data_IF_498467780446
#
_entry.id   IF_498467780446
#
_cell.length_a   1.000
_cell.length_b   1.000
_cell.length_c   1.000
_cell.angle_alpha   90.00
_cell.angle_beta   90.00
_cell.angle_gamma   90.00
#
_symmetry.space_group_name_H-M   'P 1'
#
loop_
_entity.id
_entity.type
_entity.pdbx_description
1 polymer ?
#
# COMPACT_ATOMS: atom_id res chain seq x y z
N UNK A 1 27.19 -28.06 13.97
CA UNK A 1 27.74 -27.03 13.75
C UNK A 1 27.74 -26.61 12.49
N UNK A 2 26.52 -25.80 11.78
CA UNK A 2 26.49 -25.30 10.65
C UNK A 2 26.84 -23.85 10.71
N UNK A 3 28.20 -23.56 9.71
CA UNK A 3 29.01 -22.61 9.85
C UNK A 3 27.88 -21.37 9.52
N UNK A 4 27.99 -20.32 9.76
CA UNK A 4 27.80 -18.75 9.79
C UNK A 4 27.95 -18.55 7.86
N UNK A 5 28.06 -19.23 7.10
CA UNK A 5 28.31 -18.78 5.77
C UNK A 5 26.59 -19.00 4.84
N UNK A 6 26.82 -17.09 5.10
CA UNK A 6 25.84 -16.38 3.98
C UNK A 6 24.38 -16.78 3.57
N UNK A 7 23.52 -16.27 5.08
CA UNK A 7 22.43 -15.97 4.91
C UNK A 7 22.04 -15.25 4.01
N UNK A 8 21.76 -14.80 2.72
CA UNK A 8 21.43 -13.93 1.59
C UNK A 8 19.87 -13.42 1.92
N UNK A 9 19.60 -12.42 2.21
CA UNK A 9 18.66 -11.92 2.88
C UNK A 9 17.61 -10.69 1.58
N UNK A 10 16.46 -11.13 1.83
CA UNK A 10 15.65 -10.61 0.69
C UNK A 10 15.12 -9.29 1.95
N UNK A 11 15.23 -8.11 0.97
CA UNK A 11 15.07 -6.58 1.24
C UNK A 11 14.11 -6.30 0.85
N UNK A 12 12.77 -5.71 1.85
CA UNK A 12 11.48 -4.99 0.90
C UNK A 12 11.65 -3.63 1.37
N UNK A 13 11.89 -2.54 0.26
CA UNK A 13 12.16 -1.00 0.28
C UNK A 13 10.97 -0.54 0.54
N UNK A 14 10.47 0.34 1.50
CA UNK A 14 9.06 1.16 2.03
C UNK A 14 9.37 2.37 1.38
N UNK A 15 8.26 3.27 0.98
CA UNK A 15 8.61 4.89 1.36
C UNK A 15 9.17 5.42 2.19
N UNK A 16 7.83 4.86 3.22
CA UNK A 16 7.77 5.20 4.97
C UNK A 16 7.87 3.49 5.56
N UNK A 17 9.06 2.97 5.89
CA UNK A 17 9.29 2.03 7.11
C UNK A 17 8.35 1.92 8.57
N UNK A 18 7.40 3.04 8.60
CA UNK A 18 6.80 3.12 9.74
C UNK A 18 5.20 2.70 9.33
N UNK A 19 5.09 2.44 8.28
CA UNK A 19 3.65 2.11 7.99
C UNK A 19 3.33 0.83 8.88
N UNK A 20 2.27 0.43 9.36
CA UNK A 20 1.76 -0.96 9.78
C UNK A 20 2.36 -1.87 8.98
N UNK A 21 1.99 -2.20 7.28
CA UNK A 21 2.64 -3.35 7.02
C UNK A 21 3.94 -3.60 7.10
N UNK A 22 4.59 -2.68 6.68
CA UNK A 22 6.44 -2.66 7.03
C UNK A 22 6.75 -3.18 8.47
N UNK A 23 6.03 -2.94 9.78
CA UNK A 23 6.09 -2.76 10.79
C UNK A 23 5.88 -3.96 11.30
N UNK A 24 5.05 -4.45 10.52
CA UNK A 24 4.60 -6.04 10.60
C UNK A 24 5.27 -7.01 10.35
N UNK A 25 5.39 -7.23 8.83
CA UNK A 25 6.73 -7.57 8.04
C UNK A 25 7.85 -7.87 8.53
N UNK A 26 8.83 -6.77 9.43
CA UNK A 26 9.80 -6.94 10.25
C UNK A 26 9.80 -7.53 11.37
N UNK A 27 8.44 -7.48 11.86
CA UNK A 27 8.22 -8.35 13.29
C UNK A 27 8.23 -10.32 12.85
N UNK A 28 7.86 -10.31 11.38
CA UNK A 28 8.09 -11.56 11.13
C UNK A 28 8.97 -11.98 10.33
N UNK A 29 10.45 -10.94 10.30
CA UNK A 29 11.98 -11.08 10.19
C UNK A 29 12.08 -11.26 8.67
N UNK A 30 11.18 -10.20 8.25
CA UNK A 30 11.13 -9.22 6.74
C UNK A 30 12.01 -8.14 6.83
N UNK A 31 13.38 -8.00 6.19
CA UNK A 31 14.27 -6.91 6.09
C UNK A 31 13.43 -5.80 5.44
N UNK A 32 12.86 -5.27 6.47
CA UNK A 32 12.36 -4.10 5.72
C UNK A 32 13.32 -2.81 5.86
N UNK A 33 13.24 -1.60 5.13
CA UNK A 33 13.89 -0.77 4.84
C UNK A 33 13.09 0.64 4.09
N UNK A 34 13.46 2.02 4.96
CA UNK A 34 13.14 3.19 4.07
C UNK A 34 14.07 3.46 2.99
N UNK A 35 13.39 3.32 1.60
CA UNK A 35 14.28 3.83 0.59
C UNK A 35 15.24 4.88 0.48
N UNK A 36 14.51 6.11 1.00
CA UNK A 36 15.12 7.10 1.11
C UNK A 36 15.42 8.04 2.91
N UNK A 37 16.59 8.62 3.36
CA UNK A 37 16.79 9.37 4.06
C UNK A 37 15.69 10.07 4.91
N UNK A 38 15.72 9.87 6.25
CA UNK A 38 14.72 10.46 6.79
C UNK A 38 14.91 11.83 7.11
N UNK A 39 14.45 12.92 6.61
CA UNK A 39 14.65 14.48 6.03
C UNK A 39 13.42 15.29 6.78
N UNK A 40 13.66 16.27 7.15
CA UNK A 40 12.42 17.06 7.16
C UNK A 40 11.17 17.71 5.99
N UNK A 41 10.37 18.38 6.00
CA UNK A 41 9.27 18.25 4.90
C UNK A 41 9.94 18.86 3.32
N UNK A 42 10.40 20.31 3.84
CA UNK A 42 10.85 21.24 2.99
C UNK A 42 11.92 20.19 1.71
N UNK A 43 13.03 19.48 2.54
CA UNK A 43 14.12 18.45 1.89
C UNK A 43 13.45 17.25 1.28
N UNK A 44 12.37 16.78 1.92
CA UNK A 44 11.48 16.15 1.30
C UNK A 44 10.97 16.45 -0.18
N UNK A 45 10.37 17.79 -0.30
CA UNK A 45 9.87 18.42 -1.22
C UNK A 45 10.83 18.97 -2.03
N UNK A 46 12.01 18.85 -1.74
CA UNK A 46 13.21 19.28 -3.04
C UNK A 46 13.44 18.01 -3.61
N UNK A 47 13.99 16.54 -3.00
CA UNK A 47 14.40 15.54 -2.98
C UNK A 47 13.14 15.09 -3.98
N UNK A 48 12.08 15.21 -3.95
CA UNK A 48 10.90 15.06 -4.92
C UNK A 48 11.51 15.24 -6.06
N UNK A 49 11.22 16.92 -6.29
CA UNK A 49 11.59 17.53 -7.56
C UNK A 49 13.19 17.34 -8.20
N UNK A 50 14.44 16.93 -7.26
CA UNK A 50 15.47 16.47 -7.49
C UNK A 50 15.12 14.74 -8.72
N UNK A 51 14.49 14.18 -7.54
CA UNK A 51 13.82 12.84 -8.78
C UNK A 51 13.13 12.69 -10.05
N UNK A 52 12.12 13.67 -9.72
CA UNK A 52 11.51 14.02 -11.15
C UNK A 52 12.35 14.67 -11.96
N UNK A 53 13.06 15.65 -11.84
CA UNK A 53 14.19 16.20 -13.18
C UNK A 53 14.93 15.17 -13.67
N UNK A 54 15.39 14.08 -12.83
CA UNK A 54 15.85 12.80 -12.83
C UNK A 54 17.63 13.21 -12.63
N UNK A 55 17.91 14.05 -11.67
CA UNK A 55 19.25 14.59 -11.18
C UNK A 55 19.82 13.17 -10.92
N UNK A 56 21.27 13.15 -10.93
CA UNK A 56 22.22 11.98 -10.41
C UNK A 56 23.54 12.63 -9.24
N UNK A 57 23.98 12.24 -8.63
CA UNK A 57 23.69 11.05 -8.25
C UNK A 57 22.24 10.56 -7.10
N UNK A 58 22.11 9.71 -6.89
CA UNK A 58 20.91 9.72 -6.22
C UNK A 58 20.99 9.41 -5.20
N UNK A 59 22.28 8.22 -4.73
CA UNK A 59 23.03 7.63 -3.80
C UNK A 59 22.71 8.52 -2.57
N UNK A 60 22.81 10.09 -2.92
CA UNK A 60 22.77 11.38 -1.64
C UNK A 60 22.07 11.05 -0.96
N UNK A 61 20.81 10.81 -1.12
CA UNK A 61 18.92 10.52 -0.89
C UNK A 61 18.89 9.25 -0.41
N UNK A 62 19.46 7.94 -0.66
CA UNK A 62 19.60 6.85 -0.60
C UNK A 62 19.74 6.71 1.02
N UNK A 63 19.12 5.74 1.72
CA UNK A 63 19.21 5.44 3.25
C UNK A 63 20.19 4.52 3.18
N UNK A 64 21.18 4.17 4.29
CA UNK A 64 22.42 2.95 4.74
C UNK A 64 22.53 1.54 3.76
N UNK A 65 21.11 1.20 3.29
CA UNK A 65 20.87 -0.18 2.74
C UNK A 65 21.91 0.06 0.95
N UNK A 66 21.64 1.23 0.92
CA UNK A 66 22.66 1.41 -0.66
C UNK A 66 23.75 0.78 -0.37
N UNK A 67 24.41 1.07 0.17
CA UNK A 67 25.65 0.41 0.63
C UNK A 67 26.03 -1.37 1.02
N UNK A 68 25.13 -1.50 1.32
CA UNK A 68 25.07 -3.08 1.74
C UNK A 68 24.65 -4.04 0.52
N UNK A 69 24.24 -3.38 -0.70
CA UNK A 69 23.40 -4.07 -1.73
C UNK A 69 24.01 -5.35 -2.08
N UNK A 70 25.17 -5.60 -1.47
CA UNK A 70 26.14 -7.25 -1.65
C UNK A 70 25.47 -7.74 -0.79
N UNK A 71 25.12 -8.02 0.26
CA UNK A 71 23.74 -8.37 0.75
C UNK A 71 22.63 -9.11 0.52
N UNK A 72 21.81 -8.08 -0.07
CA UNK A 72 20.70 -8.84 -1.19
C UNK A 72 20.86 -9.78 -1.96
N UNK A 73 20.10 -10.71 -2.09
CA UNK A 73 19.97 -11.38 -3.62
C UNK A 73 18.34 -11.11 -4.13
N UNK A 74 17.71 -10.51 -3.32
CA UNK A 74 16.47 -9.92 -3.84
C UNK A 74 16.02 -8.83 -3.38
N UNK A 75 15.82 -7.89 -3.84
CA UNK A 75 15.11 -6.36 -3.72
C UNK A 75 13.39 -6.68 -3.55
N UNK A 76 12.54 -6.37 -3.20
CA UNK A 76 11.19 -5.77 -3.64
C UNK A 76 10.90 -4.30 -3.16
N UNK A 77 10.47 -3.50 -4.08
CA UNK A 77 9.84 -1.86 -4.00
C UNK A 77 8.98 -1.91 -4.59
N UNK A 78 8.02 -1.17 -3.79
CA UNK A 78 6.95 -0.71 -4.14
C UNK A 78 6.92 0.59 -5.70
N UNK A 79 6.05 0.06 -6.33
CA UNK A 79 6.20 1.00 -7.60
C UNK A 79 5.17 2.55 -7.33
N UNK A 80 6.43 3.68 -7.32
CA UNK A 80 5.91 4.94 -7.00
C UNK A 80 6.49 6.08 -7.86
N UNK A 81 6.17 7.46 -8.31
CA UNK A 81 6.93 8.03 -8.90
C UNK A 81 8.11 8.51 -8.37
N UNK A 82 8.63 7.99 -7.38
CA UNK A 82 10.23 8.25 -7.06
C UNK A 82 10.86 6.60 -7.19
N UNK A 83 10.52 5.62 -7.23
CA UNK A 83 11.13 4.10 -7.12
C UNK A 83 11.78 3.76 -8.74
N UNK A 84 11.71 4.48 -9.91
CA UNK A 84 12.42 4.39 -10.96
C UNK A 84 13.82 4.46 -10.90
N UNK A 85 13.80 5.35 -10.90
CA UNK A 85 15.76 5.47 -10.40
C UNK A 85 16.14 5.34 -9.36
N UNK A 86 15.49 4.62 -8.79
CA UNK A 86 15.93 3.62 -7.36
C UNK A 86 16.66 2.00 -7.87
N UNK A 87 15.56 1.95 -8.67
CA UNK A 87 15.71 0.53 -9.76
C UNK A 87 16.86 0.64 -10.27
N UNK A 88 17.08 1.76 -11.07
CA UNK A 88 18.07 1.97 -12.08
C UNK A 88 19.75 1.84 -11.51
N UNK A 89 19.45 2.64 -10.17
CA UNK A 89 20.21 2.76 -9.15
C UNK A 89 21.00 0.86 -8.56
N UNK A 90 20.31 0.77 -8.50
CA UNK A 90 20.60 -0.76 -7.83
C UNK A 90 20.82 -1.55 -8.79
N UNK A 91 20.30 -2.06 -10.04
CA UNK A 91 20.82 -2.41 -11.17
C UNK A 91 21.97 -2.43 -11.81
N UNK A 92 22.36 -0.91 -11.30
CA UNK A 92 24.00 -0.80 -12.23
C UNK A 92 25.02 -1.27 -11.37
N UNK A 93 24.46 -1.18 -9.93
CA UNK A 93 25.07 -0.92 -8.58
C UNK A 93 25.72 -2.32 -8.44
N UNK A 94 24.67 -2.83 -8.69
CA UNK A 94 24.58 -4.88 -8.23
C UNK A 94 24.00 -5.44 -9.12
N UNK A 95 23.96 -5.36 -10.63
CA UNK A 95 23.23 -6.63 -11.55
C UNK A 95 22.67 -7.70 -11.23
N UNK A 96 23.49 -8.43 -10.29
CA UNK A 96 23.50 -10.14 -9.60
C UNK A 96 21.65 -9.50 -8.85
N UNK A 97 21.44 -8.72 -8.32
CA UNK A 97 20.18 -8.52 -7.28
C UNK A 97 19.35 -8.56 -8.34
N UNK A 98 18.07 -10.03 -7.86
CA UNK A 98 16.51 -9.95 -8.18
C UNK A 98 15.78 -8.90 -8.14
N UNK A 99 15.55 -7.80 -8.80
CA UNK A 99 14.80 -6.70 -8.38
C UNK A 99 13.16 -6.98 -8.19
N UNK A 100 11.87 -6.94 -7.62
CA UNK A 100 10.99 -7.22 -8.09
C UNK A 100 10.23 -5.38 -7.78
N UNK A 101 9.68 -4.93 -8.79
CA UNK A 101 8.73 -3.88 -8.69
C UNK A 101 7.23 -3.75 -8.11
N UNK A 102 6.88 -4.10 -7.17
CA UNK A 102 5.27 -4.34 -6.23
C UNK A 102 4.68 -3.15 -6.90
N UNK A 103 3.45 -3.45 -7.50
CA UNK A 103 2.15 -2.26 -7.73
C UNK A 103 1.07 -2.97 -6.78
N UNK A 104 1.53 -2.17 -5.21
CA UNK A 104 0.53 -2.46 -4.34
C UNK A 104 -0.73 -1.56 -4.40
N UNK A 105 -0.53 -0.74 -5.28
CA UNK A 105 -2.19 0.18 -6.19
C UNK A 105 -2.49 -0.30 -7.21
N UNK A 106 -3.72 -0.10 -7.91
CA UNK A 106 -3.66 0.20 -9.30
C UNK A 106 -2.70 0.57 -10.00
N UNK A 107 -2.61 0.30 -11.49
CA UNK A 107 -1.43 1.08 -12.27
C UNK A 107 -1.84 2.58 -12.52
N UNK A 108 -3.32 2.17 -12.68
CA UNK A 108 -3.90 4.28 -13.35
C UNK A 108 -3.68 4.88 -11.66
N UNK A 109 -2.91 4.77 -10.86
CA UNK A 109 -2.93 5.41 -9.49
C UNK A 109 -1.54 5.46 -9.69
N UNK A 110 -0.75 4.75 -10.01
CA UNK A 110 0.72 4.57 -9.87
C UNK A 110 1.79 5.05 -11.12
N UNK A 111 2.47 5.45 -11.08
CA UNK A 111 3.55 5.50 -12.32
C UNK A 111 2.96 4.44 -13.22
N UNK A 112 3.80 5.38 -14.71
CA UNK A 112 3.13 3.99 -15.55
C UNK A 112 4.70 3.13 -15.93
N UNK A 113 3.92 1.67 -15.85
CA UNK A 113 4.73 0.16 -16.13
C UNK A 113 5.88 0.59 -16.90
N UNK A 114 6.12 1.19 -18.06
CA UNK A 114 7.16 1.61 -19.00
C UNK A 114 8.26 2.26 -17.99
N UNK A 115 7.89 3.19 -17.27
CA UNK A 115 8.88 3.46 -16.13
C UNK A 115 9.87 2.86 -15.41
N UNK A 116 9.79 1.66 -15.45
CA UNK A 116 10.31 0.43 -14.81
C UNK A 116 10.92 -0.35 -16.22
N UNK A 117 12.32 -0.35 -16.26
CA UNK A 117 13.05 -1.16 -17.48
C UNK A 117 12.85 -2.64 -17.32
N UNK A 118 11.91 -3.47 -17.97
CA UNK A 118 12.25 -4.68 -17.56
C UNK A 118 13.34 -5.66 -17.37
N UNK A 119 14.04 -4.87 -18.49
CA UNK A 119 15.52 -5.88 -18.41
C UNK A 119 16.17 -5.65 -17.15
N UNK A 120 15.72 -4.92 -16.62
CA UNK A 120 16.41 -4.66 -14.46
C UNK A 120 15.16 -5.01 -14.00
N UNK A 121 14.23 -5.36 -13.93
CA UNK A 121 13.10 -6.07 -12.94
C UNK A 121 12.39 -6.36 -13.57
N UNK A 122 11.46 -7.39 -12.72
CA UNK A 122 10.30 -7.79 -12.47
C UNK A 122 9.41 -6.92 -12.08
N UNK A 123 8.13 -6.59 -12.67
CA UNK A 123 6.96 -6.32 -12.78
C UNK A 123 5.80 -7.13 -12.13
N UNK A 124 5.23 -6.85 -11.25
CA UNK A 124 4.53 -7.46 -10.10
C UNK A 124 2.64 -6.42 -9.74
N UNK A 125 1.79 -7.11 -9.83
CA UNK A 125 0.78 -6.14 -9.40
C UNK A 125 -0.33 -7.27 -8.76
N UNK A 126 -1.37 -6.52 -7.49
CA UNK A 126 -2.00 -7.65 -7.04
C UNK A 126 -3.88 -7.35 -7.87
N UNK A 127 -4.26 -6.64 -8.71
CA UNK A 127 -4.97 -6.38 -10.08
C UNK A 127 -4.85 -7.36 -11.08
N UNK A 128 -5.38 -8.10 -11.32
CA UNK A 128 -5.84 -9.44 -12.37
C UNK A 128 -5.81 -8.67 -14.05
N UNK A 129 -7.10 -7.73 -14.04
CA UNK A 129 -7.35 -6.64 -14.62
C UNK A 129 -5.63 -5.82 -15.41
N UNK A 130 -5.13 -5.37 -14.49
CA UNK A 130 -4.00 -4.76 -14.75
C UNK A 130 -2.88 -6.02 -14.86
N UNK A 131 -2.90 -6.61 -14.42
CA UNK A 131 -2.22 -8.12 -14.72
C UNK A 131 -2.27 -8.38 -16.32
N UNK A 132 -3.35 -8.43 -16.74
CA UNK A 132 -3.73 -8.77 -18.12
C UNK A 132 -3.74 -7.76 -19.10
N UNK A 133 -3.61 -6.76 -18.61
CA UNK A 133 -3.92 -4.98 -19.68
C UNK A 133 -2.58 -4.83 -20.10
N UNK A 134 -1.57 -4.52 -19.32
CA UNK A 134 -0.09 -4.57 -18.78
C UNK A 134 1.33 -5.73 -19.24
N UNK A 135 0.71 -6.88 -19.33
CA UNK A 135 1.40 -8.32 -19.58
C UNK A 135 2.50 -7.55 -18.33
N UNK A 136 2.33 -7.80 -17.05
CA UNK A 136 3.03 -8.00 -16.03
C UNK A 136 2.45 -8.68 -15.48
N UNK A 137 3.24 -9.30 -14.21
CA UNK A 137 2.83 -10.52 -13.31
C UNK A 137 1.68 -9.97 -12.34
N UNK A 138 1.39 -11.43 -12.44
CA UNK A 138 -0.07 -11.52 -11.10
C UNK A 138 0.47 -11.73 -9.75
N UNK A 139 0.13 -11.55 -8.40
CA UNK A 139 0.12 -11.93 -7.46
C UNK A 139 -0.52 -11.69 -6.48
N UNK A 140 -1.07 -12.52 -5.57
CA UNK A 140 -2.26 -12.11 -4.49
C UNK A 140 -1.98 -10.93 -3.58
N UNK A 141 -3.18 -10.43 -2.90
CA UNK A 141 -2.70 -9.44 -2.03
C UNK A 141 -2.31 -10.25 -0.41
N UNK A 142 -1.95 -9.25 0.40
CA UNK A 142 -1.34 -10.62 1.64
C UNK A 142 -1.72 -9.35 2.99
N UNK A 143 -1.89 -10.13 3.83
CA UNK A 143 -2.13 -9.31 5.69
C UNK A 143 -1.03 -10.39 6.25
N UNK A 144 -1.95 -10.55 7.34
CA UNK A 144 -0.68 -11.33 8.51
C UNK A 144 -2.13 -11.68 9.42
N UNK A 145 -1.83 -12.97 9.61
CA UNK A 145 -2.74 -14.31 10.74
C UNK A 145 -2.64 -13.70 11.75
N UNK A 146 -1.55 -13.06 12.81
CA UNK A 146 -1.43 -13.10 14.11
C UNK A 146 -1.39 -11.73 14.16
N UNK A 147 -2.17 -10.73 13.63
CA UNK A 147 -2.51 -9.36 14.48
C UNK A 147 -3.59 -9.53 15.25
N UNK A 148 -3.22 -9.45 16.72
CA UNK A 148 -4.40 -9.33 18.18
C UNK A 148 -5.57 -8.24 17.50
N UNK A 149 -6.67 -8.78 17.31
CA UNK A 149 -7.49 -7.48 17.76
C UNK A 149 -7.76 -7.00 19.50
N UNK A 150 -7.94 -6.06 20.00
CA UNK A 150 -8.29 -6.03 21.07
C UNK A 150 -9.88 -6.08 21.24
N UNK A 151 -10.07 -6.80 22.61
CA UNK A 151 -11.74 -7.67 22.81
C UNK A 151 -12.08 -5.83 23.32
N UNK A 152 -13.16 -5.26 22.16
CA UNK A 152 -13.66 -3.86 22.38
C UNK A 152 -15.62 -4.81 22.54
N UNK A 153 -16.35 -4.01 23.48
CA UNK A 153 -18.01 -3.55 23.09
C UNK A 153 -18.06 -3.45 21.68
N UNK A 154 -18.88 -4.06 20.48
CA UNK A 154 -19.44 -3.86 19.71
C UNK A 154 -19.98 -2.43 19.82
N UNK A 155 -19.63 -1.86 18.98
CA UNK A 155 -20.22 0.05 19.30
C UNK A 155 -20.78 0.13 17.67
N UNK A 156 -20.70 -0.75 16.44
CA UNK A 156 -21.45 -0.68 15.17
C UNK A 156 -21.21 -1.72 14.59
N UNK A 157 -22.67 -1.94 13.70
CA UNK A 157 -23.51 -2.62 13.22
C UNK A 157 -22.16 -3.00 11.63
N UNK A 158 -21.57 -1.54 11.30
CA UNK A 158 -20.90 -1.87 9.63
C UNK A 158 -20.30 -0.58 9.81
N UNK A 159 -18.46 -1.04 9.61
CA UNK A 159 -17.91 0.14 9.11
C UNK A 159 -17.00 0.03 8.10
N UNK A 160 -16.74 1.21 8.05
CA UNK A 160 -15.82 1.64 6.67
C UNK A 160 -14.93 3.19 7.25
N UNK A 161 -13.46 2.32 6.29
CA UNK A 161 -12.58 3.37 6.05
C UNK A 161 -11.96 3.52 4.76
N UNK A 162 -11.65 4.46 4.59
CA UNK A 162 -10.84 4.56 2.80
C UNK A 162 -10.74 6.26 2.46
N UNK A 163 -10.41 5.92 1.38
CA UNK A 163 -10.50 7.35 0.73
C UNK A 163 -11.42 7.34 -0.42
N UNK A 164 -12.29 9.04 -0.39
CA UNK A 164 -13.58 9.18 -1.27
C UNK A 164 -12.99 8.69 -2.76
N UNK A 165 -11.78 9.09 -3.51
CA UNK A 165 -10.97 8.32 -4.62
C UNK A 165 -12.34 8.78 -5.71
N UNK A 166 -12.76 9.06 -5.81
CA UNK A 166 -13.53 9.32 -6.77
C UNK A 166 -15.66 8.48 -6.43
N UNK A 167 -15.69 7.87 -5.24
CA UNK A 167 -16.89 6.85 -4.93
C UNK A 167 -17.56 7.75 -4.06
N UNK A 168 -17.24 9.28 -3.70
CA UNK A 168 -18.54 9.85 -2.30
C UNK A 168 -19.84 8.80 -2.61
N UNK A 169 -20.48 8.98 -3.69
CA UNK A 169 -21.88 9.46 -4.15
C UNK A 169 -22.04 8.09 -3.60
N UNK A 170 -21.20 6.82 -4.42
CA UNK A 170 -21.74 5.74 -3.70
C UNK A 170 -21.67 5.54 -2.08
N UNK A 171 -20.20 5.99 -1.70
CA UNK A 171 -20.30 5.39 -0.40
C UNK A 171 -21.53 6.35 0.74
N UNK A 172 -22.19 7.76 0.54
CA UNK A 172 -23.11 8.34 0.77
C UNK A 172 -24.15 7.20 0.95
N UNK A 173 -24.41 6.48 -0.47
CA UNK A 173 -25.70 6.23 -0.75
C UNK A 173 -25.75 4.58 -0.01
N UNK A 174 -24.32 4.02 0.30
CA UNK A 174 -24.44 2.89 1.18
C UNK A 174 -24.89 3.02 1.98
N UNK A 175 -23.94 4.30 3.02
CA UNK A 175 -24.48 4.62 4.18
C UNK A 175 -25.74 5.07 4.66
N UNK A 176 -26.55 5.93 3.97
CA UNK A 176 -27.55 6.08 3.78
C UNK A 176 -28.46 4.93 3.67
N UNK A 177 -28.47 3.75 2.48
CA UNK A 177 -29.28 2.88 2.46
C UNK A 177 -28.86 1.77 3.94
N UNK A 178 -27.90 1.67 4.49
CA UNK A 178 -27.61 1.12 5.55
C UNK A 178 -28.42 1.59 6.71
N UNK A 179 -27.96 2.63 6.99
CA UNK A 179 -28.79 3.82 8.32
C UNK A 179 -30.62 3.32 7.85
N UNK A 180 -30.85 3.72 7.20
CA UNK A 180 -32.35 3.64 6.41
C UNK A 180 -33.14 2.04 7.09
N UNK A 181 -32.10 0.87 7.08
CA UNK A 181 -32.50 -0.41 7.47
C UNK A 181 -32.20 -0.30 9.51
N UNK A 182 -32.12 0.32 9.68
CA UNK A 182 -31.49 0.65 11.17
C UNK A 182 -30.20 -0.09 11.38
N UNK A 183 -29.17 -0.04 10.59
CA UNK A 183 -28.13 -0.80 10.39
C UNK A 183 -27.30 0.57 11.80
N UNK A 184 -26.52 0.58 12.69
CA UNK A 184 -25.58 1.67 12.99
C UNK A 184 -24.01 1.45 12.77
N UNK A 185 -23.86 2.45 12.02
CA UNK A 185 -22.87 2.35 10.91
C UNK A 185 -21.56 3.71 11.35
N UNK A 186 -20.01 3.20 10.75
CA UNK A 186 -19.27 4.35 11.28
C UNK A 186 -18.29 4.59 10.02
N UNK A 187 -18.65 5.19 8.94
CA UNK A 187 -18.11 5.59 7.60
C UNK A 187 -17.16 6.65 8.21
N UNK A 188 -15.59 6.13 8.06
CA UNK A 188 -14.95 7.02 8.05
C UNK A 188 -13.82 7.76 6.83
N UNK A 189 -14.86 8.44 6.01
CA UNK A 189 -14.47 8.75 4.82
C UNK A 189 -13.03 9.70 4.50
N UNK A 190 -12.18 9.91 3.90
CA UNK A 190 -11.47 11.11 3.71
C UNK A 190 -11.25 11.58 2.32
N UNK A 191 -10.95 12.77 2.34
CA UNK A 191 -10.74 13.79 1.01
C UNK A 191 -9.27 13.14 -0.22
N UNK A 192 -9.99 12.99 -1.12
CA UNK A 192 -9.14 12.57 -1.92
C UNK A 192 -8.35 14.23 -2.17
N UNK A 193 -6.59 13.98 -2.40
CA UNK A 193 -5.70 15.14 -3.10
C UNK A 193 -6.53 16.03 -4.24
N UNK A 194 -7.37 15.09 -5.20
CA UNK A 194 -7.47 15.94 -6.74
C UNK A 194 -8.79 16.10 -6.58
N UNK A 195 -9.58 16.65 -5.82
CA UNK A 195 -10.81 17.21 -6.13
C UNK A 195 -11.11 18.36 -4.77
N UNK A 196 -11.71 19.44 -5.52
CA UNK A 196 -12.00 20.84 -4.47
C UNK A 196 -13.64 20.47 -4.29
N UNK A 197 -13.48 19.48 -3.67
CA UNK A 197 -15.15 18.94 -2.72
C UNK A 197 -15.36 19.95 -1.80
N UNK A 198 -17.14 20.76 -1.72
CA UNK A 198 -17.52 21.77 -0.99
C UNK A 198 -17.54 20.35 0.19
N UNK A 199 -17.67 19.16 0.20
CA UNK A 199 -18.34 18.21 1.07
C UNK A 199 -17.24 18.35 2.43
N UNK A 200 -18.13 18.66 4.03
CA UNK A 200 -17.01 18.35 4.93
C UNK A 200 -16.41 17.13 5.28
N UNK A 201 -15.29 16.72 4.77
CA UNK A 201 -14.80 15.05 5.25
C UNK A 201 -13.87 15.43 6.46
N UNK A 202 -13.96 14.38 7.19
CA UNK A 202 -12.95 14.19 8.27
C UNK A 202 -11.64 14.79 8.01
N UNK A 203 -10.48 15.47 8.51
CA UNK A 203 -9.86 16.15 8.14
C UNK A 203 -8.22 15.73 7.75
N UNK A 204 -8.24 14.32 8.96
CA UNK A 204 -7.27 13.38 8.81
C UNK A 204 -7.50 12.22 8.52
N UNK A 205 -6.36 11.44 8.11
CA UNK A 205 -6.65 9.75 7.61
C UNK A 205 -6.92 9.30 9.46
N UNK A 206 -7.02 8.46 9.51
CA UNK A 206 -7.03 7.20 11.27
C UNK A 206 -5.37 6.69 11.02
N UNK A 207 -4.67 6.85 11.69
CA UNK A 207 -3.65 5.78 12.06
C UNK A 207 -3.93 4.77 12.21
N UNK A 208 -3.38 3.34 11.55
CA UNK A 208 -3.79 2.36 11.75
C UNK A 208 -4.57 1.41 12.64
N UNK A 209 -4.12 1.60 13.75
CA UNK A 209 -3.93 1.28 15.00
C UNK A 209 -5.51 1.79 15.59
N UNK A 210 -6.19 3.05 14.94
CA UNK A 210 -7.36 3.49 15.02
C UNK A 210 -8.47 2.69 14.25
N UNK A 211 -7.66 2.36 12.94
CA UNK A 211 -8.53 1.35 12.05
C UNK A 211 -8.74 -0.01 12.61
N UNK A 212 -7.54 -0.62 13.65
CA UNK A 212 -7.85 -1.68 14.38
C UNK A 212 -8.75 -1.68 15.37
N UNK A 213 -8.98 -0.48 16.07
CA UNK A 213 -10.34 -0.29 17.23
C UNK A 213 -11.44 -0.37 16.85
N UNK A 214 -11.27 0.70 15.09
CA UNK A 214 -13.03 0.40 15.12
C UNK A 214 -13.79 -0.46 14.32
N UNK A 215 -12.11 -1.65 14.02
CA UNK A 215 -12.99 -3.38 13.62
C UNK A 215 -13.12 -3.93 14.56
N UNK A 216 -12.12 -3.81 15.68
CA UNK A 216 -12.51 -4.09 16.97
C UNK A 216 -13.91 -4.19 17.37
N UNK A 217 -14.63 -2.89 17.32
CA UNK A 217 -15.61 -2.17 17.71
C UNK A 217 -16.93 -2.48 16.64
N UNK A 218 -16.59 -3.00 15.45
CA UNK A 218 -17.93 -3.09 14.77
C UNK A 218 -18.40 -4.52 14.20
N UNK A 219 -18.96 -5.07 13.60
CA UNK A 219 -19.63 -6.66 13.63
C UNK A 219 -19.25 -7.03 11.94
N UNK A 220 -19.39 -5.75 11.12
CA UNK A 220 -19.12 -5.56 9.82
C UNK A 220 -18.13 -4.84 9.03
N UNK A 221 -17.30 -5.30 7.96
CA UNK A 221 -16.67 -3.91 7.42
C UNK A 221 -16.56 -4.28 5.89
N UNK A 222 -16.90 -3.17 5.54
CA UNK A 222 -18.11 -2.20 4.56
C UNK A 222 -16.97 -2.22 3.09
N UNK A 223 -16.74 -2.82 2.35
CA UNK A 223 -15.62 -2.35 1.14
C UNK A 223 -16.60 -1.73 -0.49
N UNK A 224 -16.49 -0.54 -0.42
CA UNK A 224 -16.61 -0.15 -1.70
C UNK A 224 -16.08 0.14 -2.92
N UNK A 225 -15.99 -0.73 -3.67
CA UNK A 225 -14.67 -0.86 -4.28
C UNK A 225 -14.89 0.29 -5.77
N UNK A 226 -13.55 0.94 -5.80
CA UNK A 226 -13.65 1.68 -7.19
C UNK A 226 -13.63 1.18 -8.12
N UNK A 227 -14.26 1.66 -9.69
CA UNK A 227 -14.54 1.29 -11.16
C UNK A 227 -13.35 0.73 -11.31
N UNK A 228 -12.20 1.48 -11.34
CA UNK A 228 -10.90 0.87 -11.14
C UNK A 228 -10.05 0.34 -10.74
N UNK A 229 -10.48 -1.08 -10.29
CA UNK A 229 -9.96 -1.70 -9.09
C UNK A 229 -10.56 -3.25 -9.57
N UNK A 230 -10.03 -4.01 -9.87
CA UNK A 230 -10.72 -5.66 -9.86
C UNK A 230 -10.10 -6.11 -8.52
N UNK A 231 -9.26 -6.15 -8.64
CA UNK A 231 -8.17 -6.81 -7.33
C UNK A 231 -8.57 -6.43 -5.34
N UNK A 232 -8.84 -7.67 -4.84
CA UNK A 232 -9.32 -7.47 -3.15
C UNK A 232 -8.49 -5.72 -2.91
N UNK A 233 -9.38 -5.43 -2.14
CA UNK A 233 -8.74 -4.06 -1.43
C UNK A 233 -7.93 -4.70 -0.24
N UNK A 234 -7.82 -3.95 0.68
CA UNK A 234 -7.77 -4.24 2.18
C UNK A 234 -8.36 -4.82 3.09
N UNK A 235 -9.68 -4.20 2.96
CA UNK A 235 -11.03 -4.77 3.50
C UNK A 235 -11.56 -5.85 3.71
N UNK A 236 -11.70 -6.50 2.62
CA UNK A 236 -12.10 -7.73 2.11
C UNK A 236 -10.69 -8.62 3.22
N UNK A 237 -9.64 -8.29 3.26
CA UNK A 237 -8.56 -9.40 3.78
C UNK A 237 -8.80 -8.86 5.43
N UNK A 238 -8.66 -7.57 5.99
CA UNK A 238 -8.74 -7.44 7.28
C UNK A 238 -10.31 -8.45 7.74
N UNK A 239 -11.57 -8.03 6.97
CA UNK A 239 -12.40 -9.03 7.16
C UNK A 239 -12.50 -10.74 7.59
N UNK A 240 -11.60 -11.23 6.34
CA UNK A 240 -11.25 -12.75 6.56
C UNK A 240 -10.56 -12.69 7.98
N UNK A 241 -9.30 -12.06 8.03
CA UNK A 241 -8.53 -12.02 8.87
C UNK A 241 -8.62 -11.99 10.24
N UNK A 242 -9.95 -11.16 10.74
CA UNK A 242 -9.99 -10.75 11.96
C UNK A 242 -11.32 -11.27 12.20
N UNK A 243 -12.12 -12.65 11.63
CA UNK A 243 -12.87 -13.05 11.40
C UNK A 243 -14.55 -11.95 11.32
N UNK A 244 -14.09 -10.70 10.62
CA UNK A 244 -15.77 -10.02 10.55
C UNK A 244 -16.63 -10.21 9.38
N UNK A 245 -17.96 -10.09 9.73
CA UNK A 245 -18.73 -9.81 8.17
C UNK A 245 -17.96 -8.89 7.16
N UNK A 246 -18.05 -9.42 5.49
CA UNK A 246 -17.27 -8.71 5.19
C UNK A 246 -19.34 -7.82 4.14
N UNK A 247 -19.11 -6.55 3.92
CA UNK A 247 -19.96 -6.17 3.09
C UNK A 247 -19.52 -5.41 1.81
N UNK A 248 -19.60 -6.30 0.50
CA UNK A 248 -18.92 -6.21 -0.64
C UNK A 248 -20.23 -4.87 -1.37
N UNK A 249 -19.48 -3.72 -1.97
CA UNK A 249 -20.10 -2.72 -2.70
C UNK A 249 -19.57 -2.33 -3.85
N UNK A 250 -19.94 -3.05 -5.79
CA UNK A 250 -19.19 -2.66 -6.84
C UNK A 250 -20.39 -1.72 -7.40
N UNK A 251 -20.15 -0.74 -7.94
CA UNK A 251 -21.03 -0.36 -9.06
C UNK A 251 -20.79 -1.00 -10.44
N UNK A 252 -21.93 -1.52 -10.62
CA UNK A 252 -21.81 -2.21 -11.85
C UNK A 252 -21.59 -1.02 -13.05
N UNK A 253 -20.40 -1.28 -14.16
CA UNK A 253 -20.23 -0.99 -15.12
C UNK A 253 -21.46 -0.96 -15.71
N UNK A 254 -22.13 0.10 -16.07
CA UNK A 254 -22.80 0.85 -17.45
C UNK A 254 -22.15 0.96 -18.34
#
# INVERSE_FOLDING_TARGET
>A
MLTDKEKKKNSFLWLDESQFHSIESKKRGVNTCSIYKSIPKLLKAFRRIYIKLNFLPISFWLESWNKRLSEFDVVIIHASILTPVVVRFIAKKNPKIRIIVWYWNPVSKCVPVSSFPKRYCEIWTFDEVDAKKYQINYNTQYYFNDVDLEKESIEFDAFFVGSDKGRYADLIGVENLLKENNVKTYFHIVKSKKKLSKINYPVAKLAYEDVLLYISKSRAIVDVVSEKQAGLTLRPLESLFFLKKAYNYRSECC
#
